data_IF_051907152811
#
_entry.id   IF_051907152811
#
_cell.length_a   1.000
_cell.length_b   1.000
_cell.length_c   1.000
_cell.angle_alpha   90.00
_cell.angle_beta   90.00
_cell.angle_gamma   90.00
#
_symmetry.space_group_name_H-M   'P 1'
#
loop_
_entity.id
_entity.type
_entity.pdbx_description
1 polymer ?
#
# COMPACT_ATOMS: atom_id res chain seq x y z
N UNK A 1 22.18 12.62 6.73
CA UNK A 1 22.79 11.88 8.01
C UNK A 1 21.52 10.64 7.57
N UNK A 2 20.49 11.15 8.20
CA UNK A 2 19.33 10.39 7.98
C UNK A 2 19.12 9.37 7.55
N UNK A 3 19.62 9.92 6.00
CA UNK A 3 19.83 8.74 4.82
C UNK A 3 20.57 8.19 4.51
N UNK A 4 22.34 8.45 5.16
CA UNK A 4 22.74 7.42 5.23
C UNK A 4 22.66 6.52 6.49
N UNK A 5 21.95 6.71 7.59
CA UNK A 5 21.65 6.39 8.33
C UNK A 5 20.57 4.89 8.58
N UNK A 6 19.29 5.50 7.51
CA UNK A 6 19.03 4.50 6.98
C UNK A 6 18.94 3.64 5.84
N UNK A 7 19.93 3.94 4.69
CA UNK A 7 20.50 2.86 4.03
C UNK A 7 21.33 1.97 4.51
N UNK A 8 22.12 2.31 5.65
CA UNK A 8 22.85 1.50 6.77
C UNK A 8 22.21 0.51 7.09
N UNK A 9 21.02 0.81 7.64
CA UNK A 9 19.94 0.13 8.22
C UNK A 9 19.27 -0.92 7.47
N UNK A 10 18.91 -0.09 6.10
CA UNK A 10 18.15 -1.21 5.11
C UNK A 10 19.11 -2.64 4.31
N UNK A 11 20.87 -2.50 4.56
CA UNK A 11 21.62 -3.59 4.29
C UNK A 11 21.39 -4.83 5.45
N UNK A 12 20.99 -4.60 6.70
CA UNK A 12 20.65 -5.48 8.02
C UNK A 12 20.13 -6.11 7.75
N UNK A 13 19.96 -7.85 8.03
CA UNK A 13 19.25 -8.46 7.56
C UNK A 13 17.99 -8.78 8.39
N UNK A 14 17.81 -7.78 9.53
CA UNK A 14 16.30 -7.73 10.69
C UNK A 14 15.88 -6.24 10.22
N UNK A 15 14.70 -6.23 10.55
CA UNK A 15 13.92 -5.10 9.70
C UNK A 15 14.16 -4.71 10.89
N UNK A 16 13.50 -5.08 12.58
CA UNK A 16 13.40 -4.66 13.46
C UNK A 16 14.65 -3.98 14.22
N UNK A 17 15.81 -4.40 14.03
CA UNK A 17 16.89 -3.97 14.28
C UNK A 17 17.17 -2.86 14.03
N UNK A 18 16.71 -2.82 12.37
CA UNK A 18 17.09 -1.56 11.87
C UNK A 18 15.96 -0.23 12.29
N UNK A 19 15.01 -0.47 12.80
CA UNK A 19 13.96 0.43 13.34
C UNK A 19 14.55 1.20 14.76
N UNK A 20 14.98 0.31 15.66
CA UNK A 20 15.46 0.59 16.72
C UNK A 20 16.86 1.36 16.37
N UNK A 21 17.61 0.42 15.80
CA UNK A 21 18.69 1.42 15.43
C UNK A 21 18.85 2.73 15.21
N UNK A 22 17.55 3.21 14.17
CA UNK A 22 17.32 4.83 13.74
C UNK A 22 17.08 4.99 14.92
N UNK A 23 15.80 4.82 15.30
CA UNK A 23 15.78 5.47 16.78
C UNK A 23 16.54 5.66 17.68
N UNK A 24 17.51 5.18 18.19
CA UNK A 24 18.72 5.09 18.72
C UNK A 24 20.05 6.50 17.98
N UNK A 25 19.86 6.09 16.97
CA UNK A 25 20.61 7.72 15.67
C UNK A 25 20.12 8.68 16.13
N UNK A 26 18.78 8.36 15.78
CA UNK A 26 17.99 10.04 15.82
C UNK A 26 18.05 10.82 17.51
N UNK A 27 18.27 9.67 18.84
CA UNK A 27 18.50 10.34 20.33
C UNK A 27 19.74 10.43 20.30
N UNK A 28 20.65 9.81 19.79
CA UNK A 28 22.09 10.77 19.51
C UNK A 28 22.21 11.78 18.69
N UNK A 29 21.68 12.23 17.65
CA UNK A 29 21.99 12.61 17.00
C UNK A 29 21.37 14.63 17.57
N UNK A 30 20.17 13.94 18.13
CA UNK A 30 18.91 15.22 19.25
C UNK A 30 19.98 15.71 20.45
N UNK A 31 20.97 14.31 21.15
CA UNK A 31 21.97 14.98 21.99
C UNK A 31 23.40 15.80 21.42
N UNK A 32 23.39 15.94 20.03
CA UNK A 32 24.28 16.37 19.81
C UNK A 32 23.90 17.65 18.89
N UNK A 33 22.41 18.25 18.94
CA UNK A 33 21.78 19.05 18.29
C UNK A 33 22.06 19.56 17.05
N UNK A 34 22.41 18.55 16.11
CA UNK A 34 22.82 18.83 14.59
C UNK A 34 21.28 18.86 13.81
N UNK A 35 20.32 18.97 14.36
CA UNK A 35 18.76 18.85 13.68
C UNK A 35 18.13 20.00 14.73
N UNK A 36 16.64 20.59 14.47
CA UNK A 36 16.37 21.25 15.42
C UNK A 36 15.51 19.92 16.77
N UNK A 37 15.68 20.63 18.11
CA UNK A 37 14.87 19.87 18.93
C UNK A 37 13.90 19.36 18.44
N UNK A 38 12.93 20.26 18.37
CA UNK A 38 11.05 19.71 17.49
C UNK A 38 10.86 18.76 16.61
N UNK A 39 11.94 18.97 15.50
CA UNK A 39 12.03 17.91 14.50
C UNK A 39 11.84 16.06 15.07
N UNK A 40 12.87 16.41 15.86
CA UNK A 40 14.03 15.27 16.09
C UNK A 40 12.79 14.75 17.54
N UNK A 41 12.35 15.89 18.12
CA UNK A 41 11.33 14.81 19.30
C UNK A 41 10.48 14.69 18.89
N UNK A 42 9.59 15.29 17.73
CA UNK A 42 8.56 14.57 16.82
C UNK A 42 8.82 13.19 15.83
N UNK A 43 9.99 12.89 15.40
CA UNK A 43 10.11 11.99 14.84
C UNK A 43 10.37 10.88 16.33
N UNK A 44 11.00 10.98 17.37
CA UNK A 44 11.32 9.94 18.30
C UNK A 44 9.80 10.24 19.22
N UNK A 45 8.70 10.67 18.65
CA UNK A 45 7.27 10.36 19.60
C UNK A 45 6.49 9.50 18.49
N UNK A 46 6.84 9.77 16.62
CA UNK A 46 6.01 8.95 16.03
C UNK A 46 6.72 7.38 16.22
N UNK A 47 7.97 7.39 16.22
CA UNK A 47 8.97 6.11 16.22
C UNK A 47 8.37 5.29 17.56
N UNK A 48 7.59 6.20 18.80
CA UNK A 48 8.02 5.53 19.89
C UNK A 48 7.32 4.40 20.08
N UNK A 49 5.94 4.31 19.56
CA UNK A 49 5.11 3.29 19.82
C UNK A 49 5.79 2.37 18.75
N UNK A 50 6.11 1.92 18.23
CA UNK A 50 6.50 1.24 17.30
C UNK A 50 8.15 0.30 17.40
N UNK A 51 8.70 1.06 18.14
CA UNK A 51 10.29 0.90 19.16
C UNK A 51 9.77 0.38 20.36
N UNK A 52 9.56 0.83 21.35
CA UNK A 52 9.35 0.45 22.64
C UNK A 52 7.88 0.71 23.25
N UNK A 53 6.85 0.92 22.29
CA UNK A 53 5.56 1.39 22.81
C UNK A 53 4.73 -0.04 22.74
N UNK A 54 3.15 0.02 22.70
CA UNK A 54 2.39 -0.85 22.38
C UNK A 54 2.56 -1.71 20.97
N UNK A 55 2.62 -1.15 20.03
CA UNK A 55 2.86 -1.84 18.66
C UNK A 55 4.74 -2.21 18.27
N UNK A 56 5.08 -2.10 19.37
CA UNK A 56 6.70 -2.51 19.13
C UNK A 56 6.68 -4.28 18.77
N UNK A 57 5.56 -4.90 19.14
CA UNK A 57 5.38 -6.31 19.05
C UNK A 57 5.29 -6.52 17.75
N UNK A 58 4.73 -5.69 16.64
CA UNK A 58 4.22 -6.02 15.10
C UNK A 58 6.17 -5.59 14.51
N UNK A 59 6.29 -4.52 14.70
CA UNK A 59 7.58 -4.03 14.15
C UNK A 59 8.83 -4.42 14.74
N UNK A 60 9.26 -4.67 15.99
CA UNK A 60 10.10 -5.37 16.59
C UNK A 60 10.79 -6.29 16.78
N UNK A 61 10.92 -7.10 15.82
CA UNK A 61 10.94 -9.14 15.41
C UNK A 61 11.62 -9.13 14.62
N UNK A 62 12.12 -10.06 14.44
CA UNK A 62 12.76 -10.70 13.62
C UNK A 62 11.76 -10.94 11.77
N UNK A 63 12.38 -10.53 10.87
CA UNK A 63 11.39 -10.65 9.97
C UNK A 63 10.91 -11.98 9.70
N UNK A 64 9.29 -12.44 9.48
CA UNK A 64 9.37 -13.86 9.14
C UNK A 64 8.63 -13.96 8.09
N UNK A 65 8.93 -13.42 6.80
CA UNK A 65 8.39 -13.40 5.21
C UNK A 65 9.48 -14.68 5.01
N UNK A 66 8.40 -15.25 4.56
CA UNK A 66 9.61 -16.86 4.32
C UNK A 66 9.75 -16.29 2.06
N UNK A 67 10.47 -16.47 1.82
CA UNK A 67 10.84 -16.75 0.72
C UNK A 67 10.06 -17.74 -0.37
N UNK A 68 9.16 -17.49 -0.39
CA UNK A 68 8.12 -18.71 -1.18
C UNK A 68 7.42 -18.00 -2.03
N UNK A 69 7.22 -18.89 -3.46
CA UNK A 69 7.12 -18.69 -4.89
C UNK A 69 5.88 -17.81 -5.00
N UNK A 70 5.11 -18.42 -3.72
CA UNK A 70 3.61 -18.14 -3.04
C UNK A 70 3.49 -17.19 -2.03
N UNK A 71 2.73 -16.32 -2.03
CA UNK A 71 2.77 -15.68 -1.27
C UNK A 71 1.15 -14.84 -0.40
N UNK A 72 0.79 -14.87 0.37
CA UNK A 72 -0.61 -14.42 0.76
C UNK A 72 -0.11 -13.72 1.91
N UNK A 73 -0.10 -12.27 2.23
CA UNK A 73 -0.55 -11.51 3.22
C UNK A 73 -2.54 -11.21 3.57
N UNK A 74 -2.62 -12.29 4.60
CA UNK A 74 -3.67 -12.18 4.93
C UNK A 74 -4.05 -10.17 6.01
N UNK A 75 -4.88 -9.63 5.45
CA UNK A 75 -4.98 -8.29 5.86
C UNK A 75 -6.64 -8.12 6.78
N UNK A 76 -7.30 -9.70 6.72
CA UNK A 76 -7.85 -9.57 8.03
C UNK A 76 -8.17 -9.68 9.01
N UNK A 77 -8.84 -8.59 10.02
CA UNK A 77 -8.52 -8.83 11.52
C UNK A 77 -7.72 -7.10 11.11
N UNK A 78 -7.53 -6.14 10.87
CA UNK A 78 -6.87 -5.29 10.75
C UNK A 78 -7.70 -4.21 10.75
N UNK A 79 -9.19 -4.31 10.41
CA UNK A 79 -10.18 -3.36 10.74
C UNK A 79 -10.51 -3.31 12.32
N UNK A 80 -10.26 -4.05 13.25
CA UNK A 80 -10.32 -4.49 14.60
C UNK A 80 -9.16 -3.54 15.22
N UNK A 81 -7.84 -2.91 14.64
CA UNK A 81 -6.60 -2.32 15.19
C UNK A 81 -6.86 -0.60 14.97
N UNK A 82 -6.02 0.03 15.71
CA UNK A 82 -5.92 1.57 15.66
C UNK A 82 -5.69 2.11 14.28
N UNK A 83 -6.10 3.32 13.41
CA UNK A 83 -5.71 3.48 11.81
C UNK A 83 -4.27 3.51 11.48
N UNK A 84 -3.90 4.15 12.54
CA UNK A 84 -2.54 4.51 12.01
C UNK A 84 -1.22 3.47 12.18
N UNK A 85 -1.68 2.10 13.25
CA UNK A 85 -1.21 0.70 12.98
C UNK A 85 -2.13 0.32 11.60
N UNK A 86 -3.26 0.23 11.38
CA UNK A 86 -3.56 -0.92 10.63
C UNK A 86 -2.87 -0.14 9.06
N UNK A 87 -2.91 1.33 8.55
CA UNK A 87 -1.92 1.96 7.86
C UNK A 87 -1.13 1.60 7.65
N UNK A 88 0.01 1.52 8.61
CA UNK A 88 1.47 1.51 8.78
C UNK A 88 1.47 0.03 8.02
N UNK A 89 0.64 -0.84 9.09
CA UNK A 89 0.96 -2.56 8.19
C UNK A 89 0.88 -2.58 6.81
N UNK A 90 -0.53 -2.01 6.16
CA UNK A 90 -0.90 -1.77 4.70
C UNK A 90 0.27 -1.37 3.94
N UNK A 91 0.72 -0.09 4.56
CA UNK A 91 1.82 0.61 3.96
C UNK A 91 3.40 -0.52 3.71
N UNK A 92 3.34 -0.93 4.94
CA UNK A 92 4.84 -2.42 4.84
C UNK A 92 4.67 -3.27 3.75
N UNK A 93 3.40 -3.81 3.82
CA UNK A 93 2.46 -4.97 2.98
C UNK A 93 3.13 -4.59 1.21
N UNK A 94 2.39 -2.89 0.99
CA UNK A 94 2.72 -2.45 -0.12
C UNK A 94 4.18 -1.83 -0.89
N UNK A 95 5.21 -1.86 0.34
CA UNK A 95 6.23 -1.68 -0.01
C UNK A 95 6.76 -2.85 -0.33
N UNK A 96 6.83 -4.31 0.03
CA UNK A 96 7.03 -5.00 -0.03
C UNK A 96 7.44 -5.68 -1.63
N UNK A 97 5.30 -5.54 -1.58
CA UNK A 97 4.53 -5.87 -2.80
C UNK A 97 5.32 -5.19 -3.86
N UNK A 98 5.60 -3.88 -3.61
CA UNK A 98 6.27 -2.82 -4.90
C UNK A 98 7.76 -2.99 -5.48
N UNK A 99 8.62 -3.82 -3.84
CA UNK A 99 10.09 -4.15 -4.28
C UNK A 99 9.99 -6.00 -5.04
N UNK A 100 9.19 -6.42 -4.92
CA UNK A 100 8.75 -7.61 -5.77
C UNK A 100 8.47 -6.95 -6.70
N UNK A 101 7.59 -6.67 -7.30
CA UNK A 101 7.22 -6.46 -8.61
C UNK A 101 8.07 -5.29 -9.33
N UNK A 102 8.49 -4.20 -8.91
CA UNK A 102 9.44 -3.17 -9.72
C UNK A 102 11.33 -3.32 -9.39
N UNK A 103 11.72 -4.25 -8.58
CA UNK A 103 13.25 -4.48 -8.60
C UNK A 103 13.53 -6.30 -8.94
N UNK A 104 12.65 -6.96 -8.03
CA UNK A 104 13.09 -7.89 -7.97
C UNK A 104 12.54 -8.69 -9.73
N UNK A 105 11.29 -8.23 -10.07
CA UNK A 105 10.45 -8.38 -11.49
C UNK A 105 9.70 -9.72 -11.81
N UNK A 106 9.62 -9.94 -12.87
CA UNK A 106 8.45 -11.11 -12.67
C UNK A 106 7.76 -12.24 -12.06
N UNK A 107 7.39 -11.29 -11.21
CA UNK A 107 6.32 -11.34 -10.38
C UNK A 107 4.48 -10.98 -10.89
N UNK A 108 3.86 -11.33 -10.54
CA UNK A 108 2.78 -11.08 -10.39
C UNK A 108 1.66 -10.83 -9.32
N UNK A 109 1.22 -9.87 -8.33
CA UNK A 109 0.80 -9.47 -7.83
C UNK A 109 -0.86 -9.72 -7.99
N UNK A 110 -1.27 -9.82 -6.38
CA UNK A 110 -3.12 -9.27 -6.82
C UNK A 110 -3.62 -8.78 -5.20
N UNK A 111 -4.43 -7.43 -5.51
CA UNK A 111 -4.94 -7.14 -4.64
C UNK A 111 -6.49 -6.95 -4.72
N UNK A 112 -6.64 -7.84 -3.60
CA UNK A 112 -8.16 -7.98 -3.45
C UNK A 112 -8.69 -7.46 -2.19
N UNK A 113 -9.69 -6.54 -2.36
CA UNK A 113 -10.76 -5.40 -1.18
C UNK A 113 -9.60 -4.24 -1.35
N UNK A 114 -10.18 -3.62 -2.85
CA UNK A 114 -9.02 -2.73 -3.21
C UNK A 114 -9.19 -1.27 -2.00
N UNK A 115 -10.58 -1.43 -1.88
CA UNK A 115 -11.10 -0.32 -1.47
C UNK A 115 -10.09 0.02 -0.35
N UNK A 116 -10.03 -1.10 0.68
CA UNK A 116 -9.05 -0.74 2.14
C UNK A 116 -8.15 -0.26 1.82
N UNK A 117 -7.55 0.12 0.35
CA UNK A 117 -6.24 1.27 0.21
C UNK A 117 -6.67 2.68 -0.13
N UNK A 118 -7.70 2.73 -1.16
CA UNK A 118 -8.37 3.47 -1.26
C UNK A 118 -8.72 4.89 -0.15
N UNK A 119 -8.83 4.54 1.09
CA UNK A 119 -9.11 5.44 2.28
C UNK A 119 -7.22 6.37 2.57
N UNK A 120 -6.71 6.10 1.80
CA UNK A 120 -5.34 6.49 2.41
C UNK A 120 -4.51 7.45 0.97
N UNK A 121 -4.43 8.26 0.02
CA UNK A 121 -4.25 8.78 -0.90
C UNK A 121 -2.58 8.36 -0.86
N UNK A 122 -1.65 8.47 -0.39
CA UNK A 122 -0.10 7.81 -0.62
C UNK A 122 -0.25 6.47 -0.80
N UNK A 123 -1.04 5.76 -0.30
CA UNK A 123 -1.29 4.07 -0.86
C UNK A 123 -1.68 4.25 -2.43
N UNK A 124 -3.05 5.24 -2.51
CA UNK A 124 -3.60 5.00 -4.14
C UNK A 124 -2.40 5.59 -5.54
N UNK A 125 -1.62 6.63 -4.49
CA UNK A 125 -0.48 7.29 -5.36
C UNK A 125 0.22 6.02 -5.31
N UNK A 126 0.78 5.20 -4.82
CA UNK A 126 1.98 4.18 -4.67
C UNK A 126 1.15 2.80 -5.46
N UNK A 127 -0.09 2.54 -5.50
CA UNK A 127 -0.53 1.29 -6.56
C UNK A 127 -0.41 1.91 -7.74
N UNK A 128 -1.15 3.31 -8.13
CA UNK A 128 -0.82 3.55 -9.43
C UNK A 128 0.76 3.64 -10.12
N UNK A 129 1.67 4.04 -8.88
CA UNK A 129 3.28 4.55 -9.67
C UNK A 129 3.64 2.67 -9.97
N UNK A 130 2.87 1.76 -9.21
CA UNK A 130 3.39 0.40 -9.44
C UNK A 130 2.55 0.31 -10.83
N UNK A 131 1.64 0.28 -10.83
CA UNK A 131 0.94 -0.19 -12.49
C UNK A 131 1.59 0.64 -13.67
N UNK A 132 1.90 1.82 -13.24
CA UNK A 132 2.80 2.67 -14.46
C UNK A 132 3.93 1.75 -14.55
N UNK A 133 4.53 0.98 -14.07
CA UNK A 133 5.78 0.75 -14.08
C UNK A 133 5.89 -1.08 -14.31
N UNK A 134 5.19 -1.82 -14.00
CA UNK A 134 5.05 -2.98 -13.94
C UNK A 134 5.36 -3.85 -15.25
N UNK A 135 4.83 -3.04 -16.13
CA UNK A 135 4.99 -3.44 -17.40
C UNK A 135 6.82 -3.84 -17.78
N UNK A 136 7.59 -2.72 -17.33
CA UNK A 136 9.14 -2.54 -17.28
C UNK A 136 9.96 -3.88 -17.07
N UNK A 137 9.18 -4.22 -15.91
CA UNK A 137 9.78 -5.53 -15.40
C UNK A 137 9.56 -6.74 -15.29
N UNK A 138 8.49 -6.77 -16.44
CA UNK A 138 7.64 -8.11 -16.70
C UNK A 138 6.81 -8.74 -15.72
N UNK A 139 5.99 -7.67 -14.89
CA UNK A 139 5.32 -7.91 -13.94
C UNK A 139 3.84 -7.58 -14.16
N UNK A 140 3.27 -8.17 -13.51
CA UNK A 140 1.86 -7.73 -13.68
C UNK A 140 1.11 -7.16 -11.97
N UNK A 141 -0.04 -6.79 -12.03
CA UNK A 141 -0.57 -6.00 -11.09
C UNK A 141 -2.15 -6.42 -11.07
N UNK A 142 -2.82 -7.00 -10.23
CA UNK A 142 -3.89 -7.21 -11.07
C UNK A 142 -5.06 -6.35 -9.15
N UNK A 143 -6.17 -6.25 -9.64
CA UNK A 143 -6.30 -5.10 -8.69
C UNK A 143 -8.24 -5.52 -9.00
N UNK A 144 -8.66 -6.15 -7.29
CA UNK A 144 -10.29 -6.80 -7.53
C UNK A 144 -10.72 -5.78 -6.07
N UNK A 145 -12.35 -5.06 -6.85
CA UNK A 145 -12.99 -4.36 -6.08
C UNK A 145 -14.22 -4.69 -6.25
N UNK A 146 -15.10 -5.09 -5.02
CA UNK A 146 -16.61 -5.12 -5.43
C UNK A 146 -17.29 -4.00 -5.60
N UNK A 147 -16.98 -2.82 -5.47
CA UNK A 147 -17.71 -1.35 -5.53
C UNK A 147 -17.28 -0.75 -6.41
N UNK A 148 -17.60 0.00 -7.31
CA UNK A 148 -16.71 0.75 -8.44
C UNK A 148 -17.26 2.49 -7.42
N UNK A 149 -17.92 2.74 -6.73
CA UNK A 149 -18.43 3.72 -6.16
C UNK A 149 -17.35 4.49 -4.69
N UNK A 150 -16.82 3.47 -4.09
CA UNK A 150 -15.52 3.49 -3.41
C UNK A 150 -14.31 4.34 -4.31
N UNK A 151 -14.43 4.31 -5.43
CA UNK A 151 -13.36 4.81 -6.13
C UNK A 151 -13.77 6.79 -6.83
N UNK A 152 -14.97 6.93 -6.44
CA UNK A 152 -15.27 8.37 -6.32
C UNK A 152 -15.75 9.23 -5.51
N UNK A 153 -15.02 8.47 -3.95
CA UNK A 153 -14.97 8.92 -2.41
C UNK A 153 -14.68 10.72 -2.93
N UNK A 154 -15.04 12.03 -2.43
CA UNK A 154 -14.67 13.10 -2.60
C UNK A 154 -13.06 13.17 -2.21
N UNK A 155 -12.14 13.93 -2.84
CA UNK A 155 -10.82 14.10 -2.37
C UNK A 155 -9.86 13.36 -2.74
N UNK A 156 -10.56 11.80 -3.52
CA UNK A 156 -9.57 10.82 -3.92
C UNK A 156 -9.94 10.44 -5.53
N UNK A 157 -11.22 10.86 -5.81
CA UNK A 157 -11.33 10.64 -7.42
C UNK A 157 -10.34 11.18 -8.26
N UNK A 158 -10.05 12.57 -7.63
CA UNK A 158 -8.69 12.51 -9.16
C UNK A 158 -7.08 11.33 -9.14
N UNK A 159 -7.77 10.92 -7.91
CA UNK A 159 -5.90 9.89 -7.48
C UNK A 159 -6.44 8.38 -8.04
N UNK A 160 -7.74 7.79 -8.41
CA UNK A 160 -7.97 6.95 -7.98
C UNK A 160 -8.69 6.38 -9.67
N UNK A 161 -9.23 8.20 -10.48
CA UNK A 161 -9.49 7.69 -12.03
C UNK A 161 -8.61 6.84 -12.87
N UNK A 162 -7.40 7.41 -12.62
CA UNK A 162 -5.71 6.54 -13.44
C UNK A 162 -5.75 5.07 -13.10
N UNK A 163 -6.76 4.62 -12.24
CA UNK A 163 -6.46 3.52 -12.23
C UNK A 163 -7.80 2.16 -12.88
N UNK A 164 -8.55 3.28 -13.10
CA UNK A 164 -9.54 2.53 -14.64
C UNK A 164 -8.73 2.22 -15.79
N UNK A 165 -7.63 4.03 -16.33
CA UNK A 165 -7.33 3.82 -17.44
C UNK A 165 -6.70 3.63 -17.63
N UNK A 166 -5.44 2.75 -16.63
CA UNK A 166 -3.96 2.33 -17.01
C UNK A 166 -3.83 0.88 -17.12
N UNK A 167 -4.99 0.10 -16.88
CA UNK A 167 -5.11 -1.40 -17.10
C UNK A 167 -5.37 -1.72 -18.04
N UNK A 168 -4.41 -3.03 -18.72
CA UNK A 168 -4.78 -3.03 -20.26
C UNK A 168 -6.11 -4.18 -20.08
N UNK A 169 -6.22 -4.41 -19.58
CA UNK A 169 -7.30 -5.73 -19.21
C UNK A 169 -8.35 -5.31 -18.02
N UNK A 170 -9.66 -5.26 -18.31
CA UNK A 170 -10.64 -4.98 -17.45
C UNK A 170 -11.76 -6.17 -17.10
N UNK A 171 -11.92 -6.80 -16.48
CA UNK A 171 -12.84 -7.72 -15.84
C UNK A 171 -13.80 -8.13 -15.48
N UNK A 172 -15.06 -7.15 -15.89
CA UNK A 172 -16.55 -7.08 -15.46
C UNK A 172 -17.56 -8.19 -15.01
N UNK A 173 -18.19 -7.82 -14.04
CA UNK A 173 -19.02 -9.06 -12.82
C UNK A 173 -20.20 -8.02 -13.32
N UNK A 174 -21.13 -8.73 -12.97
CA UNK A 174 -22.69 -7.99 -12.63
C UNK A 174 -22.50 -6.72 -11.68
N UNK A 175 -23.15 -5.79 -11.74
CA UNK A 175 -22.70 -4.80 -11.19
C UNK A 175 -23.79 -4.28 -9.80
N UNK A 176 -24.99 -5.69 -9.63
CA UNK A 176 -26.00 -5.59 -8.51
C UNK A 176 -26.66 -4.31 -9.18
N UNK A 177 -26.99 -3.70 -7.95
CA UNK A 177 -27.90 -2.34 -8.04
C UNK A 177 -26.97 -1.53 -7.86
N UNK A 178 -26.20 -0.84 -8.59
CA UNK A 178 -25.48 0.08 -8.77
C UNK A 178 -26.18 0.91 -9.91
N UNK A 179 -25.90 2.20 -9.44
CA UNK A 179 -26.49 2.81 -11.27
C UNK A 179 -25.86 3.06 -12.16
N UNK A 180 -26.86 2.23 -13.23
CA UNK A 180 -25.73 1.83 -14.30
C UNK A 180 -25.30 3.11 -15.11
N UNK A 181 -25.67 4.14 -15.33
CA UNK A 181 -25.33 5.55 -15.62
C UNK A 181 -24.03 5.75 -15.51
N UNK A 182 -23.88 5.57 -13.48
CA UNK A 182 -22.34 5.93 -12.80
C UNK A 182 -21.73 4.74 -13.45
N UNK A 183 -21.78 3.57 -13.86
CA UNK A 183 -21.03 2.61 -14.36
C UNK A 183 -20.82 2.75 -15.42
N UNK A 184 -21.80 3.23 -16.70
CA UNK A 184 -21.35 3.15 -17.95
C UNK A 184 -20.05 4.67 -18.01
N UNK A 185 -20.89 5.03 -17.32
CA UNK A 185 -19.72 6.54 -17.49
C UNK A 185 -18.51 6.75 -16.99
N UNK A 186 -18.00 6.21 -15.84
CA UNK A 186 -16.84 5.60 -15.20
C UNK A 186 -15.77 4.58 -15.68
N UNK A 187 -16.57 3.53 -16.52
CA UNK A 187 -16.39 2.39 -17.62
C UNK A 187 -15.99 2.69 -19.25
N UNK A 188 -16.71 3.75 -19.46
CA UNK A 188 -16.90 3.96 -20.54
C UNK A 188 -17.42 2.92 -21.49
N UNK A 189 -18.39 2.35 -20.69
CA UNK A 189 -19.63 1.39 -21.74
C UNK A 189 -20.54 1.81 -22.45
N UNK A 190 -20.72 1.35 -23.30
CA UNK A 190 -21.58 1.71 -24.57
C UNK A 190 -23.02 0.31 -23.66
N UNK A 191 -24.31 1.16 -24.11
CA UNK A 191 -25.74 0.34 -23.18
C UNK A 191 -25.57 -1.11 -23.56
N UNK A 192 -25.26 -1.50 -24.62
CA UNK A 192 -25.81 -3.03 -25.00
C UNK A 192 -24.03 -3.73 -23.99
N UNK A 193 -23.21 -3.23 -24.30
CA UNK A 193 -22.02 -3.71 -23.14
C UNK A 193 -22.23 -4.00 -21.46
N UNK A 194 -22.98 -2.98 -21.23
CA UNK A 194 -23.97 -2.91 -20.14
C UNK A 194 -24.58 -4.01 -19.80
N UNK A 195 -25.40 -4.59 -20.68
CA UNK A 195 -26.43 -4.51 -20.73
C UNK A 195 -26.09 -6.48 -20.62
N UNK A 196 -24.74 -6.46 -21.85
CA UNK A 196 -24.24 -7.82 -21.62
C UNK A 196 -23.52 -8.36 -19.76
N UNK A 197 -22.78 -7.14 -19.00
CA UNK A 197 -22.20 -7.37 -17.56
C UNK A 197 -23.08 -7.75 -16.84
N UNK A 198 -24.67 -7.21 -17.13
CA UNK A 198 -25.79 -7.35 -15.98
C UNK A 198 -26.25 -9.07 -16.24
N UNK A 199 -26.11 -9.74 -17.68
CA UNK A 199 -26.23 -11.07 -18.02
C UNK A 199 -25.75 -12.04 -17.15
N UNK A 200 -24.28 -11.42 -17.22
CA UNK A 200 -23.44 -12.50 -16.67
C UNK A 200 -23.56 -12.98 -15.09
N UNK A 201 -23.55 -14.42 -14.96
CA UNK A 201 -23.60 -14.66 -14.09
C UNK A 201 -22.53 -15.10 -12.87
#
# INVERSE_FOLDING_TARGET
AGIGAMRRVAEQPVFSSNIEAAYEHYEQEAKLQLYPREMLRDLLLGLHSMCKGADARFFNGHTNISSSRFLVFCVKGLDNVAQNLRDTLLFTVLSYMSDQLLTAGNTVAAIDELYLWLTNPTAVTYIRNCLKRVRKKESSLILASQNLEDFDQPGIRELTRPLFAIPTHQFLFNPGAIDGRFYMDNLQLEKFEYDLVCQAQ
#
